data_IF_111255977131
#
_entry.id   IF_111255977131
#
_cell.length_a   1.000
_cell.length_b   1.000
_cell.length_c   1.000
_cell.angle_alpha   90.00
_cell.angle_beta   90.00
_cell.angle_gamma   90.00
#
_symmetry.space_group_name_H-M   'P 1'
#
loop_
_entity.id
_entity.type
_entity.pdbx_description
1 polymer ?
#
# COMPACT_ATOMS: atom_id res chain seq x y z
N UNK A 1 -32.47 -21.31 -86.62
CA UNK A 1 -30.58 -21.88 -85.72
C UNK A 1 -31.27 -22.21 -84.62
N UNK A 2 -31.69 -23.56 -84.08
CA UNK A 2 -31.58 -24.22 -82.89
C UNK A 2 -30.29 -24.15 -82.37
N UNK A 3 -29.91 -24.63 -81.12
CA UNK A 3 -30.62 -25.07 -80.02
C UNK A 3 -30.62 -24.78 -78.61
N UNK A 4 -31.58 -25.30 -77.41
CA UNK A 4 -32.01 -26.25 -77.23
C UNK A 4 -30.54 -26.83 -76.06
N UNK A 5 -30.29 -27.27 -75.00
CA UNK A 5 -29.86 -28.06 -74.21
C UNK A 5 -30.07 -27.61 -72.25
N UNK A 6 -29.71 -28.24 -71.05
CA UNK A 6 -30.80 -29.35 -71.12
C UNK A 6 -30.22 -29.76 -69.62
N UNK A 7 -30.74 -29.78 -68.29
CA UNK A 7 -30.40 -30.62 -67.42
C UNK A 7 -29.36 -30.16 -66.14
N UNK A 8 -29.55 -29.68 -65.34
CA UNK A 8 -28.88 -30.80 -64.23
C UNK A 8 -29.19 -30.47 -62.54
N UNK A 9 -29.77 -31.36 -61.88
CA UNK A 9 -30.20 -31.65 -60.42
C UNK A 9 -29.05 -31.87 -59.77
N UNK A 10 -28.97 -31.12 -58.50
CA UNK A 10 -27.25 -31.73 -57.53
C UNK A 10 -28.46 -31.76 -56.12
N UNK A 11 -28.36 -33.19 -55.79
CA UNK A 11 -28.54 -33.41 -54.52
C UNK A 11 -27.93 -33.20 -53.77
N UNK A 12 -27.61 -32.35 -52.69
CA UNK A 12 -26.24 -32.44 -51.59
C UNK A 12 -26.88 -32.11 -49.84
N UNK A 13 -26.45 -33.23 -49.43
CA UNK A 13 -26.52 -33.63 -48.26
C UNK A 13 -26.86 -32.75 -46.67
N UNK A 14 -27.79 -33.00 -45.94
CA UNK A 14 -28.01 -31.91 -44.53
C UNK A 14 -26.72 -32.70 -43.93
N UNK A 15 -25.70 -32.22 -43.22
CA UNK A 15 -24.94 -32.54 -42.44
C UNK A 15 -25.67 -31.97 -40.99
N UNK A 16 -26.04 -32.86 -40.05
CA UNK A 16 -26.36 -32.18 -38.50
C UNK A 16 -25.28 -32.46 -37.91
N UNK A 17 -24.75 -30.90 -38.08
CA UNK A 17 -23.35 -30.94 -36.92
C UNK A 17 -23.99 -30.75 -35.57
N UNK A 18 -24.01 -31.68 -34.78
CA UNK A 18 -24.27 -31.73 -33.34
C UNK A 18 -22.87 -30.80 -32.30
N UNK A 19 -23.87 -29.62 -32.13
CA UNK A 19 -23.07 -28.58 -31.27
C UNK A 19 -23.26 -29.07 -29.49
N UNK A 20 -22.28 -29.41 -29.30
CA UNK A 20 -21.94 -29.75 -27.97
C UNK A 20 -21.38 -28.32 -27.11
N UNK A 21 -22.28 -27.82 -26.57
CA UNK A 21 -22.55 -26.35 -25.55
C UNK A 21 -21.61 -27.37 -24.40
N UNK A 22 -20.58 -27.01 -24.63
CA UNK A 22 -19.31 -26.87 -23.17
C UNK A 22 -20.00 -25.74 -22.24
N UNK A 23 -20.93 -25.52 -21.36
CA UNK A 23 -20.97 -24.37 -20.19
C UNK A 23 -19.78 -24.55 -19.55
N UNK A 24 -18.50 -23.80 -19.77
CA UNK A 24 -17.66 -23.19 -18.42
C UNK A 24 -18.22 -23.14 -17.95
N UNK A 25 -18.47 -23.36 -16.73
CA UNK A 25 -18.77 -22.16 -15.54
C UNK A 25 -17.92 -21.65 -14.96
N UNK A 26 -16.93 -20.75 -15.53
CA UNK A 26 -15.83 -20.10 -14.87
C UNK A 26 -16.38 -19.63 -13.40
N UNK A 27 -16.45 -19.92 -12.52
CA UNK A 27 -16.12 -19.43 -11.02
C UNK A 27 -15.70 -18.11 -11.41
N UNK A 28 -16.74 -16.72 -11.41
CA UNK A 28 -15.72 -15.43 -11.20
C UNK A 28 -15.34 -15.18 -9.87
N UNK A 29 -14.20 -15.06 -9.48
CA UNK A 29 -13.78 -14.85 -8.84
C UNK A 29 -13.93 -13.62 -8.11
N UNK A 30 -14.39 -13.69 -7.02
CA UNK A 30 -14.71 -11.76 -6.43
C UNK A 30 -13.53 -11.00 -6.79
N UNK A 31 -14.05 -9.88 -6.67
CA UNK A 31 -13.25 -8.37 -6.99
C UNK A 31 -12.14 -8.64 -5.95
N UNK A 32 -10.98 -9.03 -5.61
CA UNK A 32 -9.83 -8.36 -4.81
C UNK A 32 -10.20 -7.06 -4.11
N UNK A 33 -10.11 -7.31 -2.58
CA UNK A 33 -10.96 -6.16 -1.93
C UNK A 33 -9.47 -5.14 -1.62
N UNK A 34 -8.56 -5.84 -1.85
CA UNK A 34 -7.42 -4.79 -1.44
C UNK A 34 -7.25 -4.22 -2.74
N UNK A 35 -7.21 -4.91 -4.11
CA UNK A 35 -6.85 -3.82 -5.38
C UNK A 35 -8.44 -2.74 -5.47
N UNK A 36 -9.04 -2.95 -5.05
CA UNK A 36 -10.09 -2.43 -4.65
C UNK A 36 -10.01 -0.84 -4.09
N UNK A 37 -9.61 -1.14 -3.19
CA UNK A 37 -8.55 0.39 -2.20
C UNK A 37 -7.71 0.48 -2.86
N UNK A 38 -6.83 0.14 -3.70
CA UNK A 38 -5.31 0.70 -4.13
C UNK A 38 -6.20 1.20 -5.18
N UNK A 39 -7.00 0.60 -6.13
CA UNK A 39 -7.84 1.49 -7.29
C UNK A 39 -8.33 3.21 -6.98
N UNK A 40 -9.32 2.93 -5.38
CA UNK A 40 -9.71 3.81 -4.86
C UNK A 40 -8.72 5.06 -4.72
N UNK A 41 -7.38 4.80 -4.12
CA UNK A 41 -6.60 5.83 -3.54
C UNK A 41 -5.79 6.50 -4.75
N UNK A 42 -5.48 5.30 -5.98
CA UNK A 42 -4.93 6.06 -7.36
C UNK A 42 -6.21 6.67 -8.14
N UNK A 43 -7.44 6.73 -7.64
CA UNK A 43 -8.07 7.69 -8.73
C UNK A 43 -8.56 8.77 -7.65
N UNK A 44 -8.17 8.52 -6.33
CA UNK A 44 -8.12 10.10 -5.63
C UNK A 44 -6.89 10.98 -5.84
N UNK A 45 -5.31 10.16 -5.60
CA UNK A 45 -4.21 10.74 -6.01
C UNK A 45 -3.85 11.17 -7.41
N UNK A 46 -2.99 12.10 -7.33
CA UNK A 46 -1.96 12.69 -8.81
C UNK A 46 -0.84 11.48 -8.81
N UNK A 47 -0.46 11.53 -9.30
CA UNK A 47 0.72 10.83 -9.58
C UNK A 47 1.50 9.47 -8.71
N UNK A 48 0.35 9.14 -8.10
CA UNK A 48 0.29 7.75 -7.56
C UNK A 48 0.40 6.38 -8.39
N UNK A 49 1.37 5.58 -8.11
CA UNK A 49 2.10 4.18 -9.10
C UNK A 49 1.49 3.14 -7.98
N UNK A 50 1.18 2.46 -8.51
CA UNK A 50 1.34 1.22 -8.21
C UNK A 50 2.56 0.20 -8.16
N UNK A 51 3.37 -0.29 -7.47
CA UNK A 51 4.86 -0.74 -7.11
C UNK A 51 4.18 -2.11 -6.89
N UNK A 52 3.39 -2.94 -6.50
CA UNK A 52 3.80 -4.31 -5.58
C UNK A 52 1.94 -4.48 -5.37
N UNK A 53 1.86 -6.13 -5.04
CA UNK A 53 0.22 -6.26 -4.57
C UNK A 53 -0.42 -5.05 -3.91
N UNK A 54 0.29 -4.60 -2.58
CA UNK A 54 -0.32 -4.01 -1.56
C UNK A 54 0.52 -2.69 -1.46
N UNK A 55 1.33 -1.49 -2.30
CA UNK A 55 1.58 -0.87 -2.14
C UNK A 55 2.04 0.35 -3.28
N UNK A 56 1.39 1.76 -3.31
CA UNK A 56 1.38 2.38 -4.17
C UNK A 56 2.93 3.93 -4.24
N UNK A 57 3.74 3.99 -4.69
CA UNK A 57 4.51 4.85 -4.82
C UNK A 57 4.10 6.52 -5.47
N UNK A 58 4.73 7.90 -4.90
CA UNK A 58 4.89 8.79 -5.71
C UNK A 58 5.80 9.33 -5.57
N UNK A 59 6.19 10.43 -6.88
CA UNK A 59 7.67 10.79 -6.67
C UNK A 59 8.86 9.94 -7.03
N UNK A 60 8.52 9.33 -7.68
CA UNK A 60 9.66 8.06 -7.62
C UNK A 60 10.07 7.67 -6.57
N UNK A 61 9.26 7.47 -5.57
CA UNK A 61 9.74 6.58 -4.24
C UNK A 61 9.66 7.32 -2.64
N UNK A 62 9.72 8.72 -3.00
CA UNK A 62 9.99 10.04 -1.92
C UNK A 62 8.77 9.77 -1.27
N UNK A 63 7.16 9.10 -1.47
CA UNK A 63 6.45 8.82 -0.08
C UNK A 63 5.93 7.20 -1.17
N UNK A 64 5.84 6.39 0.01
CA UNK A 64 5.17 5.30 -0.03
C UNK A 64 4.09 4.85 0.76
N UNK A 65 2.71 4.25 -0.25
CA UNK A 65 1.63 3.91 1.04
C UNK A 65 1.70 2.41 1.16
N UNK A 66 2.20 1.60 2.08
CA UNK A 66 1.47 0.01 2.22
C UNK A 66 -0.12 -0.30 2.52
N UNK A 67 -0.82 -0.95 2.07
CA UNK A 67 -1.75 -1.13 2.54
C UNK A 67 -1.46 -2.89 3.22
N UNK A 68 -2.28 -3.14 4.38
CA UNK A 68 -2.60 -4.42 4.97
C UNK A 68 -2.75 -5.82 3.79
N UNK A 69 -2.23 -6.50 3.70
CA UNK A 69 -2.65 -7.95 2.80
C UNK A 69 -4.06 -8.62 3.16
N UNK A 70 -4.63 -9.39 2.29
CA UNK A 70 -6.02 -9.80 2.73
C UNK A 70 -6.03 -10.64 3.95
N UNK A 71 -6.62 -9.74 5.36
CA UNK A 71 -7.07 -10.64 6.19
C UNK A 71 -5.85 -10.41 7.62
N UNK A 72 -4.73 -9.57 7.33
CA UNK A 72 -3.82 -9.18 7.96
C UNK A 72 -4.45 -7.71 8.64
N UNK A 73 -4.08 -7.36 9.85
CA UNK A 73 -4.53 -5.86 10.48
C UNK A 73 -3.57 -5.15 9.85
N UNK A 74 -2.16 -5.35 9.69
CA UNK A 74 -1.31 -4.41 9.45
C UNK A 74 -0.32 -4.46 8.02
N UNK A 75 0.14 -3.37 7.85
CA UNK A 75 0.80 -3.39 6.12
C UNK A 75 2.02 -3.99 6.91
N UNK A 76 2.56 -5.01 5.51
CA UNK A 76 4.23 -6.05 6.03
C UNK A 76 4.62 -4.59 5.63
N UNK A 77 6.04 -5.72 5.59
CA UNK A 77 7.78 -4.63 5.75
C UNK A 77 7.39 -4.52 4.31
N UNK A 78 8.26 -2.74 3.88
CA UNK A 78 7.96 -2.77 2.01
C UNK A 78 8.65 -3.74 1.11
N UNK A 79 8.13 -3.63 0.15
CA UNK A 79 8.30 -4.68 -1.04
C UNK A 79 9.76 -4.71 -1.29
N UNK A 80 10.24 -5.58 -2.28
CA UNK A 80 11.43 -5.62 -2.98
C UNK A 80 11.25 -4.21 -4.01
N UNK A 81 10.01 -4.24 -4.66
CA UNK A 81 10.16 -2.67 -5.77
C UNK A 81 10.54 -1.17 -5.01
N UNK A 82 9.71 -1.42 -3.33
CA UNK A 82 9.40 -0.19 -2.69
C UNK A 82 11.21 0.17 -2.49
N UNK A 83 11.93 -1.21 -1.85
CA UNK A 83 13.16 -1.19 -1.18
C UNK A 83 14.11 -0.63 -2.36
N UNK A 84 13.80 -0.98 -3.90
CA UNK A 84 14.81 -0.84 -4.79
C UNK A 84 14.32 1.20 -5.48
N UNK A 85 13.21 1.26 -5.31
CA UNK A 85 12.91 3.31 -5.18
C UNK A 85 13.53 3.65 -4.13
N UNK A 86 13.32 3.65 -2.55
CA UNK A 86 13.82 3.94 -1.23
C UNK A 86 15.23 3.98 -1.55
N UNK A 87 16.20 2.72 -1.90
CA UNK A 87 17.51 2.96 -2.38
C UNK A 87 17.88 3.97 -2.94
N UNK A 88 17.41 3.98 -4.16
CA UNK A 88 17.54 5.05 -5.32
C UNK A 88 17.29 6.59 -5.21
N UNK A 89 15.91 6.85 -3.93
CA UNK A 89 15.73 8.29 -3.17
C UNK A 89 17.29 8.20 -2.73
N UNK A 90 17.32 7.58 -1.68
CA UNK A 90 18.22 7.20 -0.93
C UNK A 90 20.32 8.12 -1.26
N UNK A 91 19.70 7.93 -3.19
CA UNK A 91 21.35 7.37 -4.07
C UNK A 91 22.59 6.65 -3.40
N UNK A 92 21.66 5.45 -2.62
CA UNK A 92 22.55 3.99 -2.56
C UNK A 92 22.58 3.05 -3.28
N UNK A 93 23.56 2.07 -3.59
CA UNK A 93 23.03 0.82 -4.50
C UNK A 93 22.28 0.43 -3.63
N UNK A 94 21.18 -0.48 -4.67
CA UNK A 94 20.54 -1.69 -4.56
C UNK A 94 20.79 -2.84 -4.15
N UNK A 95 21.21 -3.61 -3.03
CA UNK A 95 21.99 -5.01 -3.27
C UNK A 95 20.59 -6.00 -3.16
N UNK A 96 19.93 -6.29 -3.94
CA UNK A 96 18.60 -6.99 -3.63
C UNK A 96 19.33 -8.45 -3.00
N UNK A 97 20.26 -9.23 -2.37
CA UNK A 97 21.17 -10.41 -2.19
C UNK A 97 20.94 -9.85 -0.69
N UNK A 98 21.14 -8.70 -0.10
CA UNK A 98 20.83 -9.00 1.38
C UNK A 98 19.30 -9.01 1.98
N UNK A 99 18.23 -9.11 1.55
CA UNK A 99 17.08 -9.13 1.63
C UNK A 99 16.71 -10.28 2.46
N UNK A 100 16.40 -10.62 3.42
CA UNK A 100 15.91 -12.40 4.12
C UNK A 100 14.85 -12.49 3.11
N UNK A 101 15.35 -14.00 2.81
CA UNK A 101 14.27 -14.42 2.14
C UNK A 101 13.18 -15.02 2.85
N UNK A 102 12.84 -14.39 3.52
CA UNK A 102 11.25 -15.01 5.06
C UNK A 102 10.15 -14.37 4.38
N UNK A 103 10.23 -13.48 3.98
CA UNK A 103 9.41 -12.30 3.27
C UNK A 103 8.24 -12.98 1.95
N UNK A 104 8.70 -14.05 1.40
CA UNK A 104 8.44 -13.95 0.01
C UNK A 104 6.95 -15.37 0.80
N UNK A 105 6.89 -15.64 1.85
CA UNK A 105 6.80 -17.33 2.10
C UNK A 105 5.75 -17.36 3.02
N UNK A 106 4.33 -16.14 3.71
CA UNK A 106 3.95 -15.97 4.36
C UNK A 106 2.54 -17.04 3.47
N UNK A 107 2.52 -18.20 3.50
CA UNK A 107 1.10 -19.00 2.45
C UNK A 107 1.80 -20.42 3.57
N UNK A 108 0.30 -20.55 4.40
CA UNK A 108 0.01 -21.81 5.25
C UNK A 108 1.35 -21.99 6.22
N UNK A 109 1.32 -22.04 7.36
CA UNK A 109 1.39 -22.80 8.69
C UNK A 109 0.85 -24.05 8.62
N UNK A 110 0.93 -25.08 8.71
CA UNK A 110 0.71 -26.57 8.81
C UNK A 110 0.44 -26.82 10.41
N UNK A 111 -0.51 -27.64 10.91
CA UNK A 111 -1.13 -27.39 12.69
C UNK A 111 -0.21 -27.82 12.97
N UNK A 112 0.47 -27.37 13.95
CA UNK A 112 1.82 -27.80 14.91
C UNK A 112 0.90 -28.49 16.37
N UNK A 113 1.26 -29.78 17.01
CA UNK A 113 0.57 -30.65 17.91
C UNK A 113 0.93 -29.21 19.51
N UNK A 114 -0.45 -29.14 19.84
CA UNK A 114 -0.57 -28.65 21.14
C UNK A 114 0.26 -29.35 22.28
N UNK A 115 1.38 -29.11 23.03
CA UNK A 115 1.61 -28.76 24.44
C UNK A 115 3.05 -28.00 24.69
N UNK A 116 2.51 -26.54 24.96
CA UNK A 116 3.46 -26.49 26.01
C UNK A 116 3.25 -24.63 26.21
N UNK A 117 2.94 -24.21 27.73
CA UNK A 117 2.58 -23.08 27.87
C UNK A 117 3.57 -21.89 28.13
N UNK A 118 3.75 -21.98 27.10
CA UNK A 118 5.12 -20.67 27.16
C UNK A 118 4.47 -18.76 26.69
N UNK A 119 4.55 -18.88 27.97
CA UNK A 119 4.49 -16.71 27.90
C UNK A 119 4.59 -16.36 26.76
N UNK A 120 2.82 -16.33 26.42
CA UNK A 120 2.97 -15.37 24.91
C UNK A 120 3.56 -13.68 24.78
N UNK A 121 4.73 -13.52 25.06
CA UNK A 121 5.55 -12.22 24.48
C UNK A 121 5.13 -11.83 23.08
N UNK A 122 3.70 -11.45 22.96
CA UNK A 122 3.30 -11.12 21.72
C UNK A 122 4.47 -10.45 21.38
N UNK A 123 5.47 -10.89 20.38
CA UNK A 123 6.17 -9.73 19.71
C UNK A 123 5.48 -8.09 19.72
N UNK A 124 6.27 -7.20 19.98
CA UNK A 124 5.83 -6.14 20.24
C UNK A 124 5.91 -5.79 18.72
N UNK A 125 4.54 -5.63 18.12
CA UNK A 125 4.18 -5.56 16.62
C UNK A 125 5.45 -4.62 16.03
N UNK A 126 6.27 -5.17 15.17
CA UNK A 126 7.47 -4.11 14.39
C UNK A 126 6.62 -3.37 13.36
N UNK A 127 6.79 -2.04 13.65
CA UNK A 127 5.92 -0.95 13.55
C UNK A 127 6.16 -1.38 12.02
N UNK A 128 6.95 -2.16 11.48
CA UNK A 128 7.55 -2.30 9.87
C UNK A 128 8.13 -1.23 9.28
N UNK A 129 8.15 -0.14 9.65
CA UNK A 129 8.98 1.04 9.31
C UNK A 129 10.17 1.35 9.06
N UNK A 130 10.68 0.73 8.12
CA UNK A 130 11.99 1.07 7.38
C UNK A 130 12.95 1.81 8.25
N UNK A 131 14.12 1.37 8.95
CA UNK A 131 14.98 1.59 9.49
C UNK A 131 16.13 2.36 8.24
N UNK A 132 17.27 2.38 8.30
CA UNK A 132 18.79 2.98 8.12
C UNK A 132 19.14 1.89 6.41
N UNK A 133 18.28 1.01 6.19
CA UNK A 133 18.43 0.23 4.96
C UNK A 133 19.29 0.88 4.26
N UNK A 134 18.97 2.24 4.21
CA UNK A 134 19.73 2.89 3.28
C UNK A 134 20.30 3.93 2.82
N UNK A 135 21.08 4.05 4.34
CA UNK A 135 21.18 5.54 5.20
C UNK A 135 21.08 6.95 5.05
N UNK A 136 19.19 6.70 5.21
CA UNK A 136 18.38 7.73 5.29
C UNK A 136 17.40 6.75 6.87
N UNK A 137 16.78 7.83 7.46
CA UNK A 137 16.39 7.23 8.04
C UNK A 137 14.41 7.71 7.52
N UNK A 138 13.44 6.74 8.07
CA UNK A 138 11.82 6.77 7.40
C UNK A 138 11.23 7.50 8.74
N UNK A 139 10.11 8.19 8.48
CA UNK A 139 9.37 8.31 9.44
C UNK A 139 7.76 8.02 8.79
N UNK A 140 6.98 7.53 9.60
CA UNK A 140 5.70 6.41 8.77
C UNK A 140 4.78 6.98 10.19
N UNK A 141 3.53 7.03 9.35
CA UNK A 141 2.08 7.39 10.32
C UNK A 141 1.22 6.40 9.79
N UNK A 142 0.60 5.99 10.49
CA UNK A 142 -0.43 4.74 10.37
C UNK A 142 -1.64 4.81 10.59
N UNK A 143 -2.76 4.24 9.91
CA UNK A 143 -3.97 4.69 9.76
C UNK A 143 -4.71 4.02 11.11
N UNK A 144 -4.25 3.27 11.87
CA UNK A 144 -4.48 2.41 13.20
C UNK A 144 -3.76 2.77 14.20
N UNK A 145 -4.26 2.88 15.71
CA UNK A 145 -3.67 2.39 16.80
C UNK A 145 -2.34 1.11 16.52
N UNK A 146 -1.25 0.80 17.52
CA UNK A 146 -0.51 -0.38 16.96
C UNK A 146 0.25 -0.66 16.18
N UNK A 147 0.40 0.53 15.34
CA UNK A 147 1.15 0.65 13.72
C UNK A 147 -0.15 -0.10 12.92
N UNK A 148 -1.37 -0.39 12.77
CA UNK A 148 -2.23 -0.73 12.25
C UNK A 148 -2.65 -0.37 10.79
N UNK A 149 -3.71 -0.75 10.19
CA UNK A 149 -4.26 -0.30 8.90
C UNK A 149 -2.76 -0.06 8.13
N UNK A 150 -3.23 0.53 7.30
CA UNK A 150 -2.17 1.46 5.95
C UNK A 150 -1.16 2.03 6.37
N UNK A 151 0.15 2.14 6.22
CA UNK A 151 1.19 2.71 6.27
C UNK A 151 1.57 3.76 5.27
N UNK A 152 2.07 4.99 5.56
CA UNK A 152 2.23 6.12 5.02
C UNK A 152 3.96 6.63 5.18
N UNK A 153 4.90 6.64 4.44
CA UNK A 153 6.29 6.55 4.71
C UNK A 153 6.67 8.09 3.84
N UNK A 154 8.02 8.31 4.54
CA UNK A 154 8.52 9.25 3.70
C UNK A 154 10.00 9.33 4.23
N UNK A 155 10.84 9.76 3.28
CA UNK A 155 12.09 9.78 3.82
C UNK A 155 13.15 11.30 3.39
N UNK A 156 12.19 12.05 2.97
CA UNK A 156 13.24 13.51 2.64
C UNK A 156 12.87 14.62 3.23
N UNK A 157 13.48 15.61 3.42
CA UNK A 157 13.55 16.46 3.94
C UNK A 157 12.29 17.87 4.02
N UNK A 158 11.20 18.30 4.32
CA UNK A 158 9.94 18.93 4.04
C UNK A 158 10.01 19.90 5.16
N UNK A 159 10.36 21.36 4.39
CA UNK A 159 10.56 22.44 5.25
C UNK A 159 8.93 23.83 5.39
N UNK A 160 9.17 24.09 5.88
CA UNK A 160 8.16 25.35 5.60
C UNK A 160 8.70 26.61 4.89
N UNK A 161 7.73 26.93 3.98
CA UNK A 161 6.20 27.06 3.94
C UNK A 161 5.67 26.20 3.44
N UNK A 162 6.39 25.14 2.87
CA UNK A 162 6.12 24.00 1.84
C UNK A 162 5.91 22.56 2.39
N UNK A 163 5.07 22.57 3.40
CA UNK A 163 4.58 21.04 4.43
C UNK A 163 3.99 20.42 3.39
N UNK A 164 4.05 19.11 3.70
CA UNK A 164 3.94 17.83 3.11
C UNK A 164 2.14 17.39 3.29
N UNK A 165 1.66 17.63 2.61
CA UNK A 165 0.02 17.29 2.80
C UNK A 165 -0.44 16.56 2.73
N UNK A 166 -1.70 15.15 3.85
CA UNK A 166 -1.45 14.23 3.71
C UNK A 166 -3.05 13.87 2.42
N UNK A 167 -3.43 15.61 2.16
CA UNK A 167 -4.44 15.03 1.06
C UNK A 167 -4.01 14.56 -0.22
N UNK A 168 -2.87 14.90 -0.39
CA UNK A 168 -2.06 14.57 -1.56
C UNK A 168 -1.80 12.45 -1.88
N UNK A 169 -2.02 12.46 -0.82
CA UNK A 169 -2.25 10.69 -0.07
C UNK A 169 -3.61 9.92 0.32
N UNK A 170 -4.57 10.62 0.01
CA UNK A 170 -5.76 9.84 0.28
C UNK A 170 -5.82 10.01 2.35
N UNK A 171 -4.88 10.14 2.89
CA UNK A 171 -4.01 10.35 4.27
C UNK A 171 -4.73 11.21 5.06
N UNK A 172 -5.71 11.97 4.80
CA UNK A 172 -6.53 13.03 6.00
C UNK A 172 -7.10 12.60 6.95
N UNK A 173 -6.38 13.15 8.27
CA UNK A 173 -7.48 12.52 9.29
C UNK A 173 -7.81 11.02 9.47
N UNK A 174 -6.24 10.31 9.36
CA UNK A 174 -6.43 8.61 9.60
C UNK A 174 -5.37 8.41 10.34
N UNK A 175 -4.18 9.17 11.04
CA UNK A 175 -3.53 8.99 11.74
C UNK A 175 -4.01 8.56 13.17
N UNK A 176 -3.24 7.86 13.88
CA UNK A 176 -3.53 7.06 14.56
C UNK A 176 -2.62 6.83 15.66
N UNK A 177 -1.35 6.13 14.66
CA UNK A 177 -0.17 5.71 15.61
C UNK A 177 0.87 6.20 14.07
N UNK A 178 2.41 6.38 15.06
CA UNK A 178 3.47 6.60 14.24
C UNK A 178 4.88 6.30 14.62
N UNK A 179 5.86 6.45 13.70
CA UNK A 179 7.06 5.93 14.05
C UNK A 179 8.01 7.03 13.00
N UNK A 180 9.14 7.46 14.33
CA UNK A 180 9.96 8.42 13.34
C UNK A 180 11.36 7.26 13.74
N UNK A 181 11.76 7.09 12.57
CA UNK A 181 13.37 6.01 12.94
C UNK A 181 13.96 7.30 12.53
N UNK A 182 13.89 8.69 12.62
CA UNK A 182 15.04 9.68 11.66
C UNK A 182 15.34 10.22 13.00
N UNK A 183 16.83 11.37 12.46
CA UNK A 183 17.22 12.46 14.00
C UNK A 183 16.30 13.67 13.63
N UNK A 184 15.80 13.66 12.72
CA UNK A 184 14.40 14.79 12.20
C UNK A 184 13.31 15.00 13.38
N UNK A 185 13.08 15.99 14.41
CA UNK A 185 11.75 16.25 14.80
C UNK A 185 11.22 16.79 13.30
N UNK A 186 9.90 15.73 13.52
CA UNK A 186 7.98 15.86 12.64
C UNK A 186 7.49 16.99 13.24
N UNK A 187 7.43 17.74 13.10
CA UNK A 187 5.88 18.73 13.45
C UNK A 187 4.76 18.25 12.58
N UNK A 188 3.85 18.00 13.27
CA UNK A 188 2.35 17.31 12.59
C UNK A 188 1.03 18.44 13.16
N UNK A 189 0.88 18.51 12.36
CA UNK A 189 -0.49 19.80 12.07
C UNK A 189 -1.92 19.17 11.60
N UNK A 190 -2.50 19.98 12.16
CA UNK A 190 -4.20 19.72 11.44
C UNK A 190 -4.61 21.11 10.67
N UNK A 191 -5.35 20.76 9.75
CA UNK A 191 -6.00 22.36 9.44
C UNK A 191 -7.21 23.05 10.20
N UNK A 192 -7.23 24.49 9.95
CA UNK A 192 -8.23 25.42 10.72
C UNK A 192 -9.82 25.29 10.07
N UNK A 193 -9.22 24.91 8.61
CA UNK A 193 -10.33 25.23 7.73
C UNK A 193 -10.43 23.72 7.19
N UNK A 194 -12.03 23.30 7.02
CA UNK A 194 -12.01 21.79 6.53
C UNK A 194 -12.13 21.74 4.68
N UNK A 195 -11.19 20.88 4.13
CA UNK A 195 -11.04 21.01 2.95
C UNK A 195 -10.00 22.31 2.05
N UNK A 196 -9.31 22.47 3.49
CA UNK A 196 -8.13 23.87 2.75
C UNK A 196 -6.89 23.57 3.75
N UNK A 197 -5.95 22.91 2.67
CA UNK A 197 -4.79 22.58 2.74
C UNK A 197 -3.61 23.81 3.30
N UNK A 198 -4.04 25.18 2.77
CA UNK A 198 -3.80 26.28 3.33
C UNK A 198 -3.58 26.77 4.82
N UNK A 199 -4.83 25.65 5.51
CA UNK A 199 -4.98 26.02 6.60
C UNK A 199 -4.41 25.11 7.82
N UNK A 200 -3.37 24.81 7.19
CA UNK A 200 -2.72 23.88 8.06
C UNK A 200 -1.82 24.11 8.64
N UNK A 201 -1.74 24.53 9.90
CA UNK A 201 -0.69 25.21 10.63
C UNK A 201 -1.32 25.59 12.34
N UNK A 202 -2.55 24.60 12.54
CA UNK A 202 -2.22 24.56 13.83
C UNK A 202 -1.96 22.91 14.56
N UNK A 203 -0.48 23.38 15.02
CA UNK A 203 0.39 22.23 15.35
C UNK A 203 -0.53 21.28 16.36
N UNK A 204 -0.92 20.20 16.36
CA UNK A 204 -1.36 18.76 17.24
C UNK A 204 0.10 18.06 18.10
N UNK A 205 1.30 17.63 17.31
CA UNK A 205 1.99 16.86 18.31
C UNK A 205 3.25 16.99 17.79
N UNK A 206 4.68 16.62 18.09
CA UNK A 206 5.62 16.58 17.73
C UNK A 206 6.31 14.89 17.74
N UNK A 207 7.12 14.72 16.50
CA UNK A 207 7.67 13.04 16.82
C UNK A 207 9.17 13.49 16.89
N UNK A 208 9.74 12.82 17.90
CA UNK A 208 10.86 13.54 17.97
C UNK A 208 11.43 12.39 17.45
N UNK A 209 13.69 12.64 16.84
CA UNK A 209 13.63 11.55 16.11
C UNK A 209 13.82 10.20 16.95
N UNK A 210 14.66 9.38 16.67
CA UNK A 210 14.53 7.96 16.85
C UNK A 210 13.51 7.62 18.12
N UNK A 211 12.03 8.10 17.39
CA UNK A 211 10.84 7.82 18.57
C UNK A 211 9.84 7.19 17.67
N UNK A 212 8.86 6.72 18.74
CA UNK A 212 7.40 6.44 18.08
C UNK A 212 6.70 6.11 19.28
N UNK A 213 5.21 6.21 18.67
CA UNK A 213 3.97 6.37 19.60
C UNK A 213 3.04 5.44 18.92
N UNK A 214 2.54 4.40 20.02
CA UNK A 214 1.79 3.09 19.19
C UNK A 214 0.58 3.88 19.23
N UNK A 215 0.26 4.85 19.84
CA UNK A 215 -1.35 5.85 19.81
C UNK A 215 -1.53 7.03 20.67
N UNK A 216 -1.97 7.80 19.39
CA UNK A 216 -2.26 9.21 19.98
C UNK A 216 -3.59 9.00 20.74
N UNK A 217 -3.65 10.04 21.61
CA UNK A 217 -4.86 10.66 22.62
C UNK A 217 -5.93 10.76 21.98
N UNK A 218 -6.85 10.73 22.41
CA UNK A 218 -8.41 10.68 21.75
C UNK A 218 -8.82 12.74 21.03
N UNK A 219 -7.90 13.25 21.89
CA UNK A 219 -7.90 14.47 21.47
C UNK A 219 -7.14 14.68 19.98
N UNK A 220 -6.37 13.83 19.05
CA UNK A 220 -5.06 14.06 18.43
C UNK A 220 -5.79 13.06 17.02
N UNK A 221 -6.07 11.79 17.74
CA UNK A 221 -6.54 10.58 17.03
C UNK A 221 -7.24 11.11 15.46
N UNK A 222 -6.87 10.92 14.42
CA UNK A 222 -7.61 11.27 13.25
C UNK A 222 -7.70 12.81 13.04
N UNK A 223 -7.10 13.75 13.45
CA UNK A 223 -6.66 14.97 13.36
C UNK A 223 -5.24 15.63 12.34
N UNK A 224 -4.71 14.62 11.74
CA UNK A 224 -3.32 14.52 11.33
C UNK A 224 -3.42 15.00 9.59
N UNK A 225 -3.62 16.52 9.57
CA UNK A 225 -3.60 16.77 7.92
C UNK A 225 -2.47 17.31 7.26
N UNK A 226 -1.16 17.70 8.14
CA UNK A 226 0.52 17.99 7.23
C UNK A 226 1.42 17.41 8.35
N UNK A 227 2.32 17.62 7.27
CA UNK A 227 3.85 17.94 8.26
C UNK A 227 4.85 18.63 7.38
N UNK A 228 5.76 18.71 8.73
CA UNK A 228 7.12 19.61 8.20
C UNK A 228 8.07 19.06 8.80
N UNK A 229 9.38 19.03 8.65
CA UNK A 229 10.55 18.69 9.21
C UNK A 229 11.07 19.68 10.04
N UNK A 230 12.43 19.42 10.84
CA UNK A 230 13.02 20.39 11.53
C UNK A 230 14.14 20.57 10.47
#
# INVERSE_FOLDING_TARGET
MTPLKLRSACVASVAFLSLSLTTDTSAATAPDSLQLEIDKVLANTEGGVQISRNEIAWNGGEAIMAFPLPGETHAPPSSPAAQKLQAKVAGVPFNQKAIPAEIEGAAASEPVPSDETEPTVTPLASDACPTEVFGNDWYCFYQYKNYGGRRLQWNASHKWPNPVYFSAYDFVNRTSSWSNKGGKTIYVAGRIHAGSDMSCYNTLWEEPGHSRAASLSSALDNKADCFWTS
#
